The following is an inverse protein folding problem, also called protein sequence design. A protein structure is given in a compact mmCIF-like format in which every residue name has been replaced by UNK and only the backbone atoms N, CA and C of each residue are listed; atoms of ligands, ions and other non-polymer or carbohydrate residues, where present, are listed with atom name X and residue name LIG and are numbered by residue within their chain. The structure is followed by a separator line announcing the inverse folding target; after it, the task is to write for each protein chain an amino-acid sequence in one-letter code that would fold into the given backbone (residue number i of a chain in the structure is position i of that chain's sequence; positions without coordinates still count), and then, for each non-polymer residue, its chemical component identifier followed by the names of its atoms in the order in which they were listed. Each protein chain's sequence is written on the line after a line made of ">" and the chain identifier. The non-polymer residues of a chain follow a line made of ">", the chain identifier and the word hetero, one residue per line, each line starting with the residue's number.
data_IF_995552390216
#
_entry.id   IF_995552390216
#
_cell.length_a   1.000
_cell.length_b   1.000
_cell.length_c   1.000
_cell.angle_alpha   90.00
_cell.angle_beta   90.00
_cell.angle_gamma   90.00
#
_symmetry.space_group_name_H-M   'P 1'
#
loop_
_entity.id
_entity.type
_entity.pdbx_description
1 polymer ?
#
# COMPACT_ATOMS: atom_id res chain seq x y z
N UNK A 1 -11.40 -5.77 8.53
CA UNK A 1 -12.35 -6.93 9.34
C UNK A 1 -11.69 -7.22 10.38
N UNK A 2 -12.72 -7.39 11.59
CA UNK A 2 -11.77 -8.22 12.49
C UNK A 2 -11.73 -9.71 12.16
N UNK A 3 -10.36 -10.07 12.17
CA UNK A 3 -9.73 -11.32 11.78
C UNK A 3 -8.52 -12.00 12.51
N UNK A 4 -7.78 -12.52 11.88
CA UNK A 4 -6.31 -13.22 12.31
C UNK A 4 -5.02 -12.59 11.66
N UNK A 5 -5.06 -11.77 10.84
CA UNK A 5 -4.39 -10.58 10.03
C UNK A 5 -4.37 -11.63 9.01
N UNK A 6 -5.02 -12.16 8.23
CA UNK A 6 -5.16 -12.76 7.13
C UNK A 6 -5.40 -11.60 5.88
N UNK A 7 -4.47 -11.92 4.67
CA UNK A 7 -5.14 -11.26 3.77
C UNK A 7 -5.00 -12.00 2.55
N UNK A 8 -6.90 -11.49 1.82
CA UNK A 8 -7.43 -12.29 0.80
C UNK A 8 -6.82 -11.11 -0.42
N UNK A 9 -7.18 -11.67 -1.56
CA UNK A 9 -6.78 -10.93 -3.27
C UNK A 9 -7.56 -11.54 -3.59
N UNK A 10 -8.55 -10.48 -4.37
CA UNK A 10 -9.55 -10.89 -5.92
C UNK A 10 -9.35 -9.76 -6.67
N UNK A 11 -10.04 -10.33 -7.78
CA UNK A 11 -9.64 -9.60 -9.13
C UNK A 11 -9.12 -10.63 -9.82
N UNK A 12 -9.20 -9.66 -11.39
CA UNK A 12 -8.27 -11.26 -12.07
C UNK A 12 -7.05 -10.44 -12.26
N UNK A 13 -6.10 -11.30 -11.46
CA UNK A 13 -4.82 -10.66 -11.01
C UNK A 13 -3.86 -12.00 -11.63
N UNK A 14 -2.74 -11.37 -12.64
CA UNK A 14 -1.51 -11.41 -12.40
C UNK A 14 -0.30 -12.40 -11.15
N UNK A 15 0.20 -13.37 -11.19
CA UNK A 15 1.26 -13.35 -10.29
C UNK A 15 2.16 -11.98 -10.27
N UNK A 16 2.44 -11.49 -11.22
CA UNK A 16 3.52 -10.16 -10.45
C UNK A 16 2.55 -9.38 -9.84
N UNK A 17 0.92 -9.25 -10.35
CA UNK A 17 0.56 -8.01 -9.17
C UNK A 17 0.06 -9.01 -7.72
N UNK A 18 -0.08 -10.19 -7.79
CA UNK A 18 -0.14 -10.68 -6.51
C UNK A 18 0.89 -10.49 -5.54
N UNK A 19 2.41 -10.43 -6.20
CA UNK A 19 3.61 -10.59 -5.66
C UNK A 19 3.56 -8.93 -5.31
N UNK A 20 3.25 -8.00 -6.11
CA UNK A 20 3.63 -6.76 -5.34
C UNK A 20 3.05 -6.12 -4.13
N UNK A 21 1.42 -6.54 -4.33
CA UNK A 21 0.23 -6.38 -3.47
C UNK A 21 0.80 -7.31 -1.62
N UNK A 22 1.77 -8.61 -1.92
CA UNK A 22 2.15 -9.39 -1.05
C UNK A 22 3.34 -8.60 -0.48
N UNK A 23 4.76 -8.07 -1.23
CA UNK A 23 5.33 -7.01 -0.86
C UNK A 23 5.06 -5.93 -0.03
N UNK A 24 3.91 -4.82 -0.68
CA UNK A 24 3.39 -3.81 0.08
C UNK A 24 2.40 -4.34 1.52
N UNK A 25 2.07 -5.29 1.71
CA UNK A 25 1.47 -5.85 3.29
C UNK A 25 2.74 -6.20 4.08
N UNK A 26 3.89 -6.90 3.18
CA UNK A 26 5.11 -7.56 4.05
C UNK A 26 5.46 -5.50 4.74
N UNK A 27 6.01 -4.97 3.98
CA UNK A 27 6.09 -3.73 4.11
C UNK A 27 5.75 -2.94 5.23
N UNK A 28 4.43 -2.76 5.35
CA UNK A 28 3.51 -2.40 6.15
C UNK A 28 3.59 -2.73 7.24
N UNK A 29 3.37 -3.96 7.48
CA UNK A 29 3.89 -4.84 8.52
C UNK A 29 5.08 -5.32 9.16
N UNK A 30 6.26 -4.63 8.52
CA UNK A 30 7.46 -4.71 8.87
C UNK A 30 8.19 -3.06 9.60
N UNK A 31 7.05 -2.13 9.13
CA UNK A 31 6.88 -0.61 9.56
C UNK A 31 5.69 -0.49 10.11
N UNK A 32 4.92 -1.34 11.06
CA UNK A 32 3.38 -0.38 11.54
C UNK A 32 3.61 0.41 12.45
N UNK A 33 4.48 0.49 13.57
CA UNK A 33 4.35 1.19 14.85
C UNK A 33 4.95 2.44 14.02
N UNK A 34 5.98 2.86 13.30
CA UNK A 34 6.53 3.73 12.35
C UNK A 34 5.20 4.50 11.29
N UNK A 35 4.23 3.72 11.34
CA UNK A 35 3.12 3.99 10.29
C UNK A 35 1.90 4.59 10.97
N UNK A 36 1.90 4.25 12.56
CA UNK A 36 1.31 4.62 13.40
C UNK A 36 -0.02 3.48 13.57
N UNK A 37 0.54 2.10 13.02
CA UNK A 37 -0.34 1.33 13.11
C UNK A 37 0.06 -0.05 14.12
N UNK A 38 -0.65 -0.51 15.03
CA UNK A 38 -0.09 -1.39 16.07
C UNK A 38 -0.13 -3.18 15.55
N UNK A 39 1.09 -3.47 15.85
CA UNK A 39 1.55 -4.85 15.87
C UNK A 39 0.17 -5.85 16.10
N UNK A 40 -0.38 -5.17 17.06
CA UNK A 40 -1.56 -6.24 17.24
C UNK A 40 -2.98 -5.77 16.44
N UNK A 41 -3.10 -4.53 15.87
CA UNK A 41 -4.50 -4.20 15.21
C UNK A 41 -3.94 -5.00 13.84
N UNK A 42 -2.92 -5.06 13.41
CA UNK A 42 -2.23 -5.72 12.17
C UNK A 42 -2.72 -7.22 12.29
N UNK A 43 -2.66 -8.06 13.30
CA UNK A 43 -2.55 -9.79 13.71
C UNK A 43 -4.04 -9.36 13.78
N UNK A 44 -5.20 -8.49 14.47
CA UNK A 44 -6.57 -8.87 14.66
C UNK A 44 -7.53 -8.58 13.52
N UNK A 45 -6.85 -8.12 12.19
CA UNK A 45 -7.33 -7.48 11.10
C UNK A 45 -7.60 -7.91 9.77
N UNK A 46 -8.24 -8.51 9.25
CA UNK A 46 -8.10 -9.54 8.08
C UNK A 46 -8.22 -8.13 6.87
N UNK A 47 -7.12 -8.32 5.77
CA UNK A 47 -7.46 -7.37 5.16
C UNK A 47 -7.42 -7.89 3.71
N UNK A 48 -8.87 -7.78 3.09
CA UNK A 48 -9.35 -7.64 1.50
C UNK A 48 -8.96 -6.53 0.62
N UNK A 49 -7.67 -7.07 -0.28
CA UNK A 49 -7.47 -6.13 -1.60
C UNK A 49 -8.34 -7.16 -2.74
N UNK A 50 -9.19 -5.99 -3.07
CA UNK A 50 -9.99 -6.34 -4.56
C UNK A 50 -9.73 -5.21 -5.57
N UNK A 51 -9.27 -5.92 -6.71
CA UNK A 51 -9.43 -5.16 -8.27
C UNK A 51 -10.14 -4.91 -9.00
N UNK A 52 -11.01 -4.19 -9.19
CA UNK A 52 -11.89 -4.52 -10.29
C UNK A 52 -11.72 -4.61 -11.53
N UNK A 53 -12.40 -4.39 -12.34
CA UNK A 53 -12.65 -4.62 -13.58
C UNK A 53 -12.24 -5.96 -14.38
N UNK A 54 -12.54 -7.15 -13.34
CA UNK A 54 -12.56 -8.65 -13.78
C UNK A 54 -12.41 -9.05 -15.25
N UNK A 55 -12.65 -8.49 -16.27
CA UNK A 55 -12.74 -8.66 -17.55
C UNK A 55 -11.31 -8.24 -18.32
N UNK A 56 -10.40 -7.31 -17.99
CA UNK A 56 -9.17 -7.39 -18.06
C UNK A 56 -7.88 -7.67 -17.47
N UNK A 57 -7.20 -8.77 -17.47
CA UNK A 57 -6.00 -8.97 -16.53
C UNK A 57 -5.31 -7.99 -16.30
N UNK A 58 -4.96 -7.94 -15.00
CA UNK A 58 -4.22 -6.93 -14.31
C UNK A 58 -2.65 -7.58 -14.18
N UNK A 59 -1.93 -7.09 -14.43
CA UNK A 59 -0.47 -7.50 -14.13
C UNK A 59 0.32 -6.39 -14.16
N UNK A 60 1.87 -7.01 -13.50
CA UNK A 60 2.61 -5.77 -13.47
C UNK A 60 2.56 -5.13 -11.81
N UNK A 61 4.04 -4.57 -11.83
CA UNK A 61 4.71 -4.65 -10.41
C UNK A 61 4.07 -2.46 -9.93
N UNK A 62 3.65 -1.78 -10.98
CA UNK A 62 4.03 -0.35 -11.07
C UNK A 62 2.44 -0.03 -9.80
N UNK A 63 1.80 -0.64 -9.58
CA UNK A 63 0.96 -0.83 -8.47
C UNK A 63 1.32 -0.17 -7.18
N UNK A 64 2.09 -0.87 -6.63
CA UNK A 64 3.07 -0.93 -5.49
C UNK A 64 2.89 -0.41 -4.55
N UNK A 65 3.22 1.20 -4.77
CA UNK A 65 2.99 2.31 -4.08
C UNK A 65 1.14 2.50 -3.83
N UNK A 66 0.39 2.15 -4.85
CA UNK A 66 -1.03 2.69 -4.27
C UNK A 66 -1.76 1.13 -3.49
N UNK A 67 -1.08 0.26 -4.03
CA UNK A 67 -1.31 -1.09 -2.36
C UNK A 67 -0.86 -0.29 -1.19
N UNK A 68 0.50 0.19 -0.66
CA UNK A 68 0.94 0.69 -0.19
C UNK A 68 0.09 1.55 1.03
N UNK A 69 -0.61 2.64 0.25
CA UNK A 69 -1.30 3.88 0.32
C UNK A 69 -2.80 3.51 0.79
N UNK A 70 -2.99 2.62 0.13
CA UNK A 70 -4.38 1.69 0.69
C UNK A 70 -4.56 1.26 2.11
N UNK A 71 -3.54 0.45 1.81
CA UNK A 71 -3.36 -0.46 3.26
C UNK A 71 -3.47 0.45 4.72
N UNK A 72 -2.08 1.57 4.73
CA UNK A 72 -1.97 2.36 5.75
C UNK A 72 -3.22 3.38 5.62
N UNK A 73 -3.67 3.76 4.31
CA UNK A 73 -5.25 4.35 4.45
C UNK A 73 -6.08 4.24 5.51
N UNK A 74 -6.27 2.92 5.22
CA UNK A 74 -7.58 1.56 5.81
C UNK A 74 -6.82 1.65 7.14
N UNK A 75 -5.73 1.17 7.44
CA UNK A 75 -5.35 0.51 8.95
C UNK A 75 -5.22 1.78 9.55
N UNK A 76 -4.89 2.99 9.53
CA UNK A 76 -4.41 4.39 10.38
C UNK A 76 -6.23 5.24 10.35
N UNK A 77 -7.02 4.88 9.20
CA UNK A 77 -7.76 5.55 9.18
C UNK A 77 -7.65 7.17 8.40
N UNK A 78 -6.75 7.28 7.88
CA UNK A 78 -6.42 8.40 7.49
C UNK A 78 -6.43 8.59 5.90
N UNK A 79 -7.93 9.48 5.17
CA UNK A 79 -8.32 8.91 4.07
C UNK A 79 -6.99 9.66 2.39
N UNK A 80 -6.99 8.65 2.26
CA UNK A 80 -6.31 8.99 0.50
C UNK A 80 -7.35 10.65 -0.06
N UNK A 81 -6.30 11.25 -1.17
CA UNK A 81 -6.85 12.26 -1.76
C UNK A 81 -7.63 11.67 -3.03
N UNK A 82 -8.67 12.48 -2.98
CA UNK A 82 -9.74 12.41 -4.02
C UNK A 82 -8.91 12.73 -4.96
N UNK A 83 -7.85 13.75 -5.76
CA UNK A 83 -7.58 14.38 -6.81
C UNK A 83 -5.90 13.70 -6.95
N UNK A 84 -5.29 12.52 -6.49
CA UNK A 84 -4.18 12.19 -6.96
C UNK A 84 -4.15 10.77 -7.26
N UNK A 85 -3.15 10.56 -8.24
CA UNK A 85 -2.98 9.54 -8.67
C UNK A 85 -1.20 8.99 -8.68
N UNK A 86 -1.40 7.92 -8.73
CA UNK A 86 0.26 7.15 -8.36
C UNK A 86 0.54 5.92 -8.81
N UNK A 87 2.20 6.14 -9.32
CA UNK A 87 2.22 4.50 -9.92
C UNK A 87 4.15 4.31 -9.29
N UNK A 88 4.32 3.19 -9.30
CA UNK A 88 5.59 3.03 -8.80
C UNK A 88 5.97 1.75 -8.40
N UNK A 89 6.53 0.74 -8.76
CA UNK A 89 6.78 -0.63 -7.88
C UNK A 89 7.41 -0.40 -7.02
N UNK A 90 7.55 -0.90 -5.78
CA UNK A 90 8.27 -0.77 -4.70
C UNK A 90 9.02 -1.94 -4.13
N UNK A 91 10.79 -1.46 -3.43
CA UNK A 91 11.26 -2.36 -2.62
C UNK A 91 10.61 -2.91 -1.17
N UNK A 92 11.07 -4.04 -0.65
CA UNK A 92 10.77 -4.55 1.19
C UNK A 92 11.51 -3.46 1.46
N UNK A 93 12.68 -2.56 1.55
CA UNK A 93 12.72 -1.39 1.34
C UNK A 93 12.31 -0.35 1.92
N UNK A 94 11.13 -0.04 1.31
CA UNK A 94 10.71 0.95 0.55
C UNK A 94 10.87 1.73 -0.08
N UNK A 95 12.08 1.80 -1.29
CA UNK A 95 12.33 2.31 -2.44
C UNK A 95 10.99 2.51 -3.43
N UNK A 96 10.98 3.32 -4.19
CA UNK A 96 10.59 3.37 -5.37
C UNK A 96 11.04 3.34 -6.48
N UNK A 97 10.97 2.33 -7.27
CA UNK A 97 11.38 1.70 -8.56
C UNK A 97 10.84 2.33 -9.73
N UNK A 98 11.47 2.53 -10.65
CA UNK A 98 10.67 2.73 -12.32
C UNK A 98 9.49 1.77 -12.87
N UNK A 99 9.21 2.29 -13.46
CA UNK A 99 7.61 1.90 -14.48
C UNK A 99 8.10 1.98 -15.63
N UNK A 100 7.07 1.24 -16.43
CA UNK A 100 6.92 1.29 -18.04
C UNK A 100 6.16 1.72 -18.33
N UNK A 101 5.60 2.57 -19.54
CA UNK A 101 4.11 3.30 -19.85
C UNK A 101 3.90 4.64 -19.42
N UNK A 102 5.10 5.44 -18.88
CA UNK A 102 4.34 6.49 -18.23
C UNK A 102 3.58 7.78 -18.65
N UNK A 103 3.90 7.72 -20.03
CA UNK A 103 2.67 8.68 -20.92
C UNK A 103 1.65 8.50 -20.77
N UNK A 104 0.49 6.89 -21.45
CA UNK A 104 -0.11 6.57 -21.10
C UNK A 104 -0.68 6.56 -19.59
N UNK A 105 -0.18 6.60 -18.57
CA UNK A 105 -0.70 6.48 -17.54
C UNK A 105 -1.00 8.28 -16.84
N UNK A 106 0.16 8.78 -17.32
CA UNK A 106 -0.23 10.67 -17.13
C UNK A 106 -1.36 11.00 -18.35
N UNK A 107 -1.47 10.68 -19.24
CA UNK A 107 -2.62 10.61 -20.67
C UNK A 107 -3.79 10.42 -19.58
N UNK A 108 -4.27 8.88 -18.83
CA UNK A 108 -4.99 8.46 -17.99
C UNK A 108 -5.44 9.25 -17.18
N UNK A 109 -4.72 9.71 -16.34
CA UNK A 109 -4.80 10.81 -14.86
C UNK A 109 -5.38 11.68 -15.41
N UNK A 110 -5.06 12.44 -16.84
CA UNK A 110 -5.45 13.86 -17.13
C UNK A 110 -6.99 13.34 -17.41
N UNK A 111 -7.24 12.13 -18.35
CA UNK A 111 -8.75 12.34 -18.75
C UNK A 111 -9.68 11.60 -17.63
N UNK A 112 -9.05 11.13 -16.28
CA UNK A 112 -9.62 10.75 -15.03
C UNK A 112 -10.33 12.11 -14.20
N UNK A 113 -9.58 13.10 -14.93
CA UNK A 113 -9.83 14.76 -13.73
C UNK A 113 -8.64 14.81 -13.13
N UNK A 114 -7.45 14.16 -12.25
CA UNK A 114 -6.77 14.11 -11.20
C UNK A 114 -5.58 14.97 -11.48
N UNK A 115 -5.24 15.72 -10.32
CA UNK A 115 -4.77 16.76 -10.51
C UNK A 115 -3.27 16.77 -10.20
N UNK A 116 -3.08 15.78 -9.24
CA UNK A 116 -1.59 15.71 -8.91
C UNK A 116 -1.41 13.85 -9.23
N UNK A 117 0.02 13.54 -9.78
CA UNK A 117 0.36 12.17 -10.20
C UNK A 117 1.89 11.70 -9.76
N UNK A 118 1.85 11.04 -8.48
CA UNK A 118 3.26 10.67 -8.29
C UNK A 118 3.78 9.82 -9.32
N UNK A 119 5.06 9.88 -9.29
CA UNK A 119 5.81 9.33 -10.06
C UNK A 119 7.54 8.91 -9.80
N UNK A 120 8.11 7.40 -10.21
CA UNK A 120 9.11 7.27 -9.85
C UNK A 120 10.20 8.51 -10.03
N UNK A 121 11.24 8.39 -9.27
CA UNK A 121 12.16 9.66 -9.80
C UNK A 121 13.05 9.54 -10.53
N UNK A 122 12.68 8.01 -11.06
CA UNK A 122 14.07 7.60 -12.14
C UNK A 122 13.30 7.54 -13.66
N UNK A 123 11.94 7.96 -13.33
CA UNK A 123 11.35 8.13 -14.43
C UNK A 123 11.07 9.40 -14.92
N UNK A 124 12.04 10.32 -13.88
CA UNK A 124 11.66 12.04 -14.09
C UNK A 124 12.43 12.43 -15.30
N UNK A 125 13.34 11.69 -15.93
CA UNK A 125 13.84 11.61 -17.43
C UNK A 125 12.69 11.72 -18.49
N UNK A 126 11.63 10.69 -18.36
CA UNK A 126 10.65 10.52 -19.10
C UNK A 126 9.98 11.33 -19.19
N UNK A 127 9.87 12.89 -18.47
CA UNK A 127 9.19 13.55 -18.81
C UNK A 127 9.43 14.57 -20.22
N UNK A 128 10.65 14.27 -20.86
CA UNK A 128 10.89 15.12 -21.83
C UNK A 128 9.94 14.31 -22.98
N UNK A 129 9.80 13.09 -22.74
CA UNK A 129 8.89 13.15 -23.80
C UNK A 129 7.34 13.22 -23.60
N UNK A 130 6.85 13.41 -22.56
CA UNK A 130 6.05 14.45 -22.67
C UNK A 130 5.04 14.97 -22.90
N UNK A 131 4.18 15.75 -23.93
CA UNK A 131 3.38 16.75 -24.27
C UNK A 131 3.78 17.73 -23.38
N UNK A 132 3.75 18.91 -23.55
CA UNK A 132 3.55 20.12 -22.43
C UNK A 132 1.90 20.59 -22.23
N UNK A 133 1.35 20.12 -22.96
CA UNK A 133 -0.06 20.09 -22.69
C UNK A 133 -0.39 19.48 -21.30
N UNK A 134 0.23 18.18 -20.86
CA UNK A 134 0.12 16.79 -20.63
C UNK A 134 0.85 17.71 -18.92
N UNK A 135 1.75 18.00 -19.11
CA UNK A 135 2.71 18.52 -18.25
C UNK A 135 2.20 19.62 -17.55
N UNK A 136 1.84 20.28 -17.85
CA UNK A 136 1.28 21.63 -17.67
C UNK A 136 -0.31 21.61 -17.10
N UNK A 137 -1.06 20.95 -17.05
CA UNK A 137 -2.24 20.15 -16.77
C UNK A 137 -2.24 19.43 -15.43
N UNK A 138 -1.20 18.50 -15.27
CA UNK A 138 -0.67 17.90 -14.10
C UNK A 138 -0.14 18.44 -13.80
N UNK A 139 0.18 18.40 -11.95
CA UNK A 139 1.11 18.45 -10.88
C UNK A 139 1.89 17.04 -11.13
N UNK A 140 2.99 16.97 -11.49
CA UNK A 140 3.95 15.98 -11.61
C UNK A 140 4.81 15.79 -10.70
N UNK A 141 4.62 14.93 -9.48
CA UNK A 141 5.75 14.83 -8.29
C UNK A 141 6.38 13.25 -8.20
N UNK A 142 7.96 13.80 -8.46
CA UNK A 142 9.03 12.42 -8.51
C UNK A 142 9.29 11.97 -7.05
N UNK A 143 8.71 10.78 -6.46
CA UNK A 143 9.01 10.67 -5.56
C UNK A 143 10.35 9.14 -5.57
N UNK A 144 11.20 9.07 -4.50
CA UNK A 144 12.13 8.17 -4.35
C UNK A 144 11.74 7.32 -3.39
N UNK A 145 11.06 7.46 -2.21
CA UNK A 145 10.02 6.57 -1.14
C UNK A 145 9.06 6.62 -0.84
N UNK A 146 8.77 5.63 -0.01
CA UNK A 146 6.83 5.08 0.57
C UNK A 146 6.94 6.42 1.25
N UNK A 147 7.97 6.73 2.50
CA UNK A 147 7.66 7.84 3.14
C UNK A 147 6.70 9.15 2.73
N UNK A 148 7.85 9.93 1.24
CA UNK A 148 7.58 10.75 0.24
C UNK A 148 5.62 10.38 -0.12
N UNK A 149 5.84 9.19 -1.09
CA UNK A 149 4.42 8.93 -1.71
C UNK A 149 3.51 9.01 -0.54
N UNK A 150 3.38 8.87 0.97
CA UNK A 150 2.82 8.75 1.99
C UNK A 150 1.94 10.46 2.70
N UNK A 151 3.33 11.08 2.21
CA UNK A 151 3.18 12.33 3.05
C UNK A 151 2.52 13.17 1.74
N UNK A 152 2.11 12.88 0.85
CA UNK A 152 1.35 13.74 -0.38
C UNK A 152 -0.14 12.61 -0.72
N UNK A 153 0.07 11.52 -0.21
CA UNK A 153 -1.17 11.15 -0.82
C UNK A 153 -2.21 11.31 0.05
N UNK A 154 -1.68 11.19 1.78
CA UNK A 154 -2.77 11.04 2.82
C UNK A 154 -2.93 12.54 2.99
N UNK A 155 -4.59 12.91 3.59
CA UNK A 155 -4.78 14.14 3.65
C UNK A 155 -4.38 14.39 5.24
N UNK A 156 -3.92 13.64 5.49
CA UNK A 156 -3.86 13.71 7.09
C UNK A 156 -1.92 13.15 7.36
N UNK A 157 -1.21 13.61 8.39
CA UNK A 157 0.29 12.95 8.68
C UNK A 157 -0.13 11.80 9.70
N UNK A 158 1.09 10.80 9.26
CA UNK A 158 0.92 9.29 9.73
C UNK A 158 1.89 9.81 11.23
N UNK A 159 1.10 8.88 12.01
CA UNK A 159 1.98 9.58 13.60
C UNK A 159 2.81 8.69 14.21
N UNK A 160 3.85 8.15 14.36
CA UNK A 160 4.21 6.96 15.03
C UNK A 160 3.90 6.98 16.29
N UNK A 161 4.08 5.35 16.61
CA UNK A 161 3.70 4.74 18.11
C UNK A 161 5.23 4.38 18.53
N UNK A 162 5.23 4.19 19.79
CA UNK A 162 5.94 3.57 20.66
C UNK A 162 5.68 2.04 20.70
N UNK A 163 5.87 1.08 20.52
CA UNK A 163 5.79 -0.09 20.74
C UNK A 163 7.42 -0.78 21.57
N UNK A 164 6.94 -1.17 22.69
CA UNK A 164 8.11 -1.68 23.38
C UNK A 164 8.18 -3.18 23.22
N UNK A 165 9.22 -3.65 23.79
CA UNK A 165 9.14 -5.50 23.74
C UNK A 165 8.24 -6.35 25.14
N UNK A 166 7.81 -4.95 25.57
CA UNK A 166 6.75 -5.28 26.73
C UNK A 166 5.64 -5.39 26.47
N UNK A 167 5.11 -4.84 25.48
CA UNK A 167 4.05 -4.80 24.04
C UNK A 167 3.77 -6.01 23.43
N UNK A 168 5.12 -6.58 22.94
CA UNK A 168 5.36 -7.96 22.06
C UNK A 168 5.22 -8.93 22.95
N UNK A 169 6.06 -8.84 23.74
CA UNK A 169 5.50 -9.85 25.08
C UNK A 169 4.03 -10.54 25.72
N UNK A 170 3.58 -9.11 26.12
CA UNK A 170 1.79 -9.11 26.21
C UNK A 170 0.96 -9.67 24.68
N UNK A 171 1.82 -9.34 24.14
CA UNK A 171 0.87 -9.75 23.01
C UNK A 171 1.18 -11.06 22.13
N UNK A 172 2.32 -11.84 22.18
CA UNK A 172 2.21 -13.30 22.40
C UNK A 172 2.48 -14.15 23.67
N UNK A 173 1.96 -13.29 24.74
CA UNK A 173 1.20 -14.15 25.83
C UNK A 173 -0.22 -14.43 25.37
N UNK A 174 -1.17 -13.40 25.14
CA UNK A 174 -2.09 -13.57 24.58
C UNK A 174 -2.45 -14.77 23.78
N UNK A 175 -1.83 -14.81 22.50
CA UNK A 175 -1.94 -15.83 21.37
C UNK A 175 -1.80 -16.97 22.38
N UNK A 176 -0.96 -17.37 23.31
CA UNK A 176 -0.42 -18.91 23.83
C UNK A 176 -1.85 -18.89 24.69
N UNK A 177 -2.73 -18.25 25.45
CA UNK A 177 -3.29 -18.10 26.04
C UNK A 177 -4.67 -18.61 25.05
N UNK A 178 -4.81 -17.98 23.91
CA UNK A 178 -5.85 -18.28 22.88
C UNK A 178 -6.08 -19.69 22.36
N UNK A 179 -4.48 -20.25 22.63
CA UNK A 179 -4.00 -21.40 21.62
C UNK A 179 -3.80 -22.50 22.50
N UNK A 180 -4.13 -22.68 23.81
CA UNK A 180 -4.42 -22.98 24.66
C UNK A 180 -5.87 -23.55 25.31
N UNK A 181 -6.39 -22.95 25.36
CA UNK A 181 -8.17 -22.75 25.37
C UNK A 181 -9.06 -23.39 24.13
N UNK A 182 -8.35 -23.59 23.07
CA UNK A 182 -8.90 -23.96 22.40
C UNK A 182 -8.23 -26.03 22.01
N UNK A 183 -7.54 -26.55 22.85
CA UNK A 183 -6.88 -27.64 23.04
C UNK A 183 -7.49 -28.74 24.06
N UNK A 184 -8.28 -27.90 24.53
CA UNK A 184 -9.43 -28.57 25.88
C UNK A 184 -10.45 -29.56 25.74
N UNK A 185 -11.10 -29.72 24.53
CA UNK A 185 -12.42 -30.61 24.46
C UNK A 185 -12.38 -31.33 23.26
N UNK A 186 -11.87 -32.49 23.64
CA UNK A 186 -11.56 -34.15 23.57
C UNK A 186 -12.94 -34.65 24.60
N UNK A 187 -14.46 -34.95 23.62
CA UNK A 187 -15.23 -35.96 24.86
C UNK A 187 -15.04 -37.46 24.39
N UNK A 188 -14.78 -38.33 25.13
CA UNK A 188 -14.63 -39.41 25.25
C UNK A 188 -16.26 -39.82 25.42
#
# INVERSE_FOLDING_TARGET
>A
MSGKGKMTVTGNLRDVMKESISAANSYVQARAPELGISPRQFRSTDIHVHVPEGATPKDGPSAGIGMITAIVSVLTQIPVRKDIAMTGEITLRGRVLPIGGLKEKLLAALRGGVKTVLIPIDNAKDLADIPDSVKSALEIIPVSTVDEVLSHALTGKVKSITWTASDEAALSGIIMNETTDLGGAVPH
#
